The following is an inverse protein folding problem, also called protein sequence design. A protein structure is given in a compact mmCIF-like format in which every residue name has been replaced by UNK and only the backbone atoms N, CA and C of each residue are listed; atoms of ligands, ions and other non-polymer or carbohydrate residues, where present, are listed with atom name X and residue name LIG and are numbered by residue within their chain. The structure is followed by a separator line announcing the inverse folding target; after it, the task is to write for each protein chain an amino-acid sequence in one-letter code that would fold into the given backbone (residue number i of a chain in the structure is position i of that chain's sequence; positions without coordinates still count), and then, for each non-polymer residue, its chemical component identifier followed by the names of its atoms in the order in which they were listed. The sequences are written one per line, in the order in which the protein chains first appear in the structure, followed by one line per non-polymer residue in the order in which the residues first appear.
data_IF_750310269255
#
_entry.id   IF_750310269255
#
_cell.length_a   1.000
_cell.length_b   1.000
_cell.length_c   1.000
_cell.angle_alpha   90.00
_cell.angle_beta   90.00
_cell.angle_gamma   90.00
#
_symmetry.space_group_name_H-M   'P 1'
#
loop_
_entity.id
_entity.type
_entity.pdbx_description
1 polymer ?
#
# COMPACT_ATOMS: atom_id res chain seq x y z
N UNK A 1 -2.34 -4.56 -16.49
CA UNK A 1 -2.64 -4.16 -14.72
C UNK A 1 -4.30 -4.37 -14.55
N UNK A 2 -4.47 -5.12 -13.01
CA UNK A 2 -5.83 -5.38 -12.91
C UNK A 2 -6.03 -4.33 -11.54
N UNK A 3 -7.02 -3.74 -11.48
CA UNK A 3 -7.34 -2.27 -10.56
C UNK A 3 -8.31 -3.14 -9.57
N UNK A 4 -8.30 -2.53 -8.28
CA UNK A 4 -9.36 -3.31 -7.61
C UNK A 4 -10.99 -3.20 -8.18
N UNK A 5 -11.52 -4.10 -7.88
CA UNK A 5 -13.28 -3.88 -8.85
C UNK A 5 -13.62 -2.61 -8.23
N UNK A 6 -13.97 -2.34 -6.81
CA UNK A 6 -14.38 -0.87 -6.18
C UNK A 6 -13.59 0.20 -6.55
N UNK A 7 -12.61 0.05 -7.34
CA UNK A 7 -12.13 1.44 -7.09
C UNK A 7 -12.69 2.94 -7.24
N UNK A 8 -13.25 3.27 -6.32
CA UNK A 8 -13.49 5.22 -6.40
C UNK A 8 -12.87 6.18 -6.84
N UNK A 9 -12.45 6.64 -8.36
CA UNK A 9 -11.90 7.55 -8.84
C UNK A 9 -11.97 9.13 -7.79
N UNK A 10 -12.82 9.35 -7.33
CA UNK A 10 -13.77 10.74 -6.48
C UNK A 10 -12.88 10.39 -4.92
N UNK A 11 -13.51 9.79 -4.56
CA UNK A 11 -12.67 9.20 -2.80
C UNK A 11 -11.75 8.49 -3.13
N UNK A 12 -10.86 8.05 -4.16
CA UNK A 12 -10.09 7.18 -3.52
C UNK A 12 -10.08 5.79 -2.80
N UNK A 13 -11.21 5.86 -3.09
CA UNK A 13 -11.50 4.31 -2.47
C UNK A 13 -10.94 3.23 -2.97
N UNK A 14 -10.23 2.00 -2.56
CA UNK A 14 -9.99 0.79 -2.97
C UNK A 14 -8.63 1.09 -3.93
N UNK A 15 -7.98 2.30 -4.20
CA UNK A 15 -6.80 2.46 -4.88
C UNK A 15 -5.73 1.69 -4.44
N UNK A 16 -6.04 0.42 -4.87
CA UNK A 16 -4.78 -0.36 -4.98
C UNK A 16 -4.85 -1.11 -6.32
N UNK A 17 -3.70 -1.45 -7.15
CA UNK A 17 -3.83 -2.27 -8.74
C UNK A 17 -2.46 -3.42 -8.30
N UNK A 18 -3.24 -4.55 -9.42
CA UNK A 18 -1.88 -5.17 -9.36
C UNK A 18 -1.33 -5.13 -10.70
N UNK A 19 0.32 -5.36 -10.91
CA UNK A 19 0.77 -5.04 -12.12
C UNK A 19 1.31 -6.40 -12.22
N UNK A 20 1.00 -6.65 -13.95
CA UNK A 20 1.63 -8.48 -14.40
C UNK A 20 2.61 -7.63 -15.12
N UNK A 21 4.41 -7.65 -14.72
CA UNK A 21 5.30 -7.65 -16.08
C UNK A 21 5.02 -8.73 -16.91
N UNK A 22 5.24 -7.64 -18.53
CA UNK A 22 5.09 -8.81 -19.67
C UNK A 22 6.37 -9.72 -19.59
N UNK A 23 7.96 -9.76 -18.80
CA UNK A 23 8.70 -10.11 -18.85
C UNK A 23 8.95 -10.59 -16.86
N UNK A 24 9.22 -11.93 -16.92
CA UNK A 24 9.06 -12.12 -15.68
C UNK A 24 11.07 -11.55 -15.23
N UNK A 25 11.24 -10.69 -14.38
CA UNK A 25 12.65 -10.58 -14.09
C UNK A 25 13.36 -11.40 -13.36
N UNK A 26 14.94 -11.74 -13.46
CA UNK A 26 15.65 -11.93 -13.07
C UNK A 26 15.80 -12.36 -11.24
N UNK A 27 15.54 -13.42 -10.95
CA UNK A 27 15.16 -13.37 -9.43
C UNK A 27 16.77 -12.52 -8.55
N UNK A 28 17.68 -12.94 -9.37
CA UNK A 28 18.95 -12.35 -8.65
C UNK A 28 19.19 -10.84 -8.55
N UNK A 29 18.80 -10.34 -9.38
CA UNK A 29 18.57 -9.05 -9.72
C UNK A 29 17.53 -8.14 -8.98
N UNK A 30 16.81 -8.99 -8.22
CA UNK A 30 15.42 -8.38 -7.82
C UNK A 30 15.36 -8.78 -6.26
N UNK A 31 15.19 -8.21 -5.14
CA UNK A 31 14.47 -8.56 -4.13
C UNK A 31 13.12 -8.67 -4.05
N UNK A 32 12.30 -9.35 -3.39
CA UNK A 32 11.25 -9.46 -3.09
C UNK A 32 10.49 -9.20 -2.04
N UNK A 33 9.64 -7.99 -1.72
CA UNK A 33 9.13 -7.84 -0.50
C UNK A 33 7.93 -9.22 0.20
N UNK A 34 8.13 -9.34 1.06
CA UNK A 34 6.97 -10.10 1.34
C UNK A 34 5.53 -9.05 1.34
N UNK A 35 3.98 -9.89 1.72
CA UNK A 35 3.28 -9.11 2.24
C UNK A 35 2.49 -9.30 3.10
N UNK A 36 2.27 -8.00 3.59
CA UNK A 36 2.00 -9.04 5.48
C UNK A 36 0.16 -8.82 5.43
N UNK A 37 0.23 -10.08 6.36
CA UNK A 37 -1.07 -10.49 6.76
C UNK A 37 -1.48 -9.60 7.71
N UNK A 38 -2.86 -10.17 8.27
CA UNK A 38 -3.50 -9.56 10.12
C UNK A 38 -2.80 -10.20 11.21
N UNK A 39 -2.11 -11.13 10.64
CA UNK A 39 -1.12 -11.81 11.98
C UNK A 39 0.43 -10.61 11.92
N UNK A 40 1.04 -10.94 10.62
CA UNK A 40 2.18 -9.85 10.72
C UNK A 40 2.45 -7.94 10.21
N UNK A 41 1.02 -7.65 10.48
CA UNK A 41 0.71 -6.23 10.36
C UNK A 41 0.75 -5.53 11.84
N UNK A 42 1.87 -5.57 11.90
CA UNK A 42 2.08 -4.13 13.25
C UNK A 42 1.62 -2.98 12.91
N UNK A 43 0.53 -2.59 13.11
CA UNK A 43 0.66 -0.55 12.78
C UNK A 43 1.39 0.24 13.87
N UNK A 44 1.67 -0.27 14.99
CA UNK A 44 2.49 0.66 16.06
C UNK A 44 3.69 0.32 15.52
N UNK A 45 4.62 -0.28 15.22
CA UNK A 45 5.79 -0.26 14.58
C UNK A 45 6.00 0.43 13.73
N UNK A 46 7.69 1.28 14.00
CA UNK A 46 7.85 2.57 12.89
C UNK A 46 7.73 1.32 11.36
N UNK A 47 7.87 2.56 10.41
CA UNK A 47 7.84 1.67 9.30
C UNK A 47 9.10 2.66 8.62
N UNK A 48 9.24 2.02 7.22
CA UNK A 48 10.14 2.61 6.22
C UNK A 48 9.08 2.64 4.95
N UNK A 49 8.62 3.86 4.49
CA UNK A 49 8.52 4.53 3.33
C UNK A 49 9.49 5.00 2.57
N UNK A 50 9.19 4.01 1.74
CA UNK A 50 9.78 3.98 0.11
C UNK A 50 9.31 4.54 -1.50
N UNK A 51 9.65 5.41 -2.14
CA UNK A 51 9.16 6.14 -2.60
C UNK A 51 10.35 6.61 -3.98
N UNK A 52 9.52 5.97 -5.25
CA UNK A 52 10.69 6.67 -6.30
C UNK A 52 9.73 7.73 -7.24
N UNK A 53 10.70 8.77 -7.54
CA UNK A 53 9.67 9.75 -7.87
C UNK A 53 10.67 10.40 -9.45
N UNK A 54 10.27 10.72 -10.51
CA UNK A 54 10.91 11.48 -11.50
C UNK A 54 10.16 12.71 -12.34
N UNK A 55 11.39 13.33 -11.89
CA UNK A 55 10.77 15.02 -12.59
C UNK A 55 10.76 14.71 -13.85
N UNK A 56 9.31 15.86 -14.71
CA UNK A 56 9.09 15.46 -16.09
C UNK A 56 10.47 16.21 -16.34
N UNK A 57 11.01 17.03 -16.02
CA UNK A 57 11.91 17.51 -16.66
C UNK A 57 13.63 17.04 -16.34
N UNK A 58 13.57 15.82 -15.64
CA UNK A 58 14.97 15.61 -15.42
C UNK A 58 15.11 13.70 -15.88
N UNK A 59 15.69 13.04 -16.18
CA UNK A 59 16.23 11.86 -17.23
C UNK A 59 16.62 11.17 -16.10
N UNK A 60 16.91 11.56 -15.05
CA UNK A 60 17.08 10.36 -13.40
C UNK A 60 15.63 10.21 -12.18
N UNK A 61 15.52 9.12 -12.13
CA UNK A 61 14.60 8.77 -11.37
C UNK A 61 15.34 9.27 -9.48
N UNK A 62 14.33 9.56 -8.62
CA UNK A 62 14.95 10.11 -7.26
C UNK A 62 14.62 8.65 -6.71
N UNK A 63 14.87 8.14 -5.76
CA UNK A 63 14.47 6.95 -4.55
C UNK A 63 14.56 7.53 -3.39
N UNK A 64 14.23 8.15 -2.75
CA UNK A 64 13.39 8.41 -1.47
C UNK A 64 13.08 7.18 -0.21
N UNK A 65 13.85 6.86 1.06
CA UNK A 65 13.41 6.51 2.22
C UNK A 65 13.65 7.04 3.16
N UNK A 66 12.40 7.18 4.11
CA UNK A 66 11.96 8.04 5.31
C UNK A 66 10.95 6.85 6.35
N UNK A 67 11.50 7.29 7.78
CA UNK A 67 10.66 6.13 8.91
C UNK A 67 9.45 6.90 8.82
N UNK A 68 8.74 6.12 8.95
CA UNK A 68 7.24 6.85 9.46
C UNK A 68 6.17 6.09 10.57
N UNK A 69 5.80 6.67 10.99
CA UNK A 69 4.48 5.89 12.26
C UNK A 69 2.98 5.98 11.21
N UNK A 70 2.33 5.34 11.34
CA UNK A 70 1.01 4.87 10.91
C UNK A 70 0.28 5.75 12.41
N UNK A 71 -0.70 6.46 12.33
CA UNK A 71 -1.32 6.89 13.29
C UNK A 71 -2.35 6.26 13.96
N UNK A 72 -2.90 6.01 15.26
CA UNK A 72 -3.73 5.19 15.42
C UNK A 72 -5.65 5.68 14.98
N UNK A 73 -6.30 5.17 14.97
CA UNK A 73 -7.45 5.76 14.59
C UNK A 73 -8.03 7.14 14.89
N UNK A 74 -7.80 7.22 16.26
CA UNK A 74 -8.04 8.19 16.95
C UNK A 74 -7.12 9.40 16.65
N UNK A 75 -6.07 9.31 16.64
CA UNK A 75 -4.74 9.73 16.30
C UNK A 75 -5.54 10.74 14.96
N UNK A 76 -5.25 9.80 13.48
CA UNK A 76 -6.41 9.94 12.80
C UNK A 76 -7.22 10.93 12.64
N UNK A 77 -8.30 10.52 13.48
CA UNK A 77 -9.51 11.28 13.45
C UNK A 77 -9.02 12.28 13.86
N UNK A 78 -8.38 12.94 14.67
CA UNK A 78 -8.18 14.43 15.23
C UNK A 78 -7.40 14.85 14.45
N UNK A 79 -6.16 14.14 13.40
CA UNK A 79 -5.37 15.29 12.37
C UNK A 79 -6.25 15.27 11.18
N UNK A 80 -6.92 14.47 10.79
CA UNK A 80 -7.92 14.91 9.66
C UNK A 80 -9.26 16.01 10.04
N UNK A 81 -9.53 17.09 9.31
CA UNK A 81 -10.81 17.90 9.19
C UNK A 81 -11.61 16.97 9.60
N UNK A 82 -12.78 17.53 10.20
CA UNK A 82 -13.73 16.79 10.50
C UNK A 82 -14.78 15.83 8.99
N UNK A 83 -14.79 17.00 7.94
CA UNK A 83 -15.42 16.61 6.79
C UNK A 83 -14.64 15.52 6.02
N UNK A 84 -13.27 15.37 6.61
CA UNK A 84 -12.28 14.17 5.77
C UNK A 84 -12.98 12.67 6.73
N UNK A 85 -13.17 12.85 7.62
CA UNK A 85 -13.20 11.83 8.96
C UNK A 85 -14.09 10.31 8.25
N UNK A 86 -15.53 10.72 7.75
CA UNK A 86 -16.16 9.97 7.40
C UNK A 86 -16.23 9.58 5.86
N UNK A 87 -15.28 10.06 5.03
CA UNK A 87 -14.45 10.03 3.35
C UNK A 87 -13.48 8.95 3.56
N UNK A 88 -12.47 9.34 4.20
CA UNK A 88 -11.05 8.57 4.28
C UNK A 88 -10.68 7.53 5.32
N UNK A 89 -11.68 7.63 6.45
CA UNK A 89 -10.92 6.22 7.51
C UNK A 89 -12.09 5.19 7.69
N UNK A 90 -11.63 4.78 6.74
CA UNK A 90 -12.75 3.36 6.10
C UNK A 90 -12.20 2.30 6.37
N UNK A 91 -12.85 1.03 6.33
CA UNK A 91 -11.82 0.10 6.71
C UNK A 91 -10.76 -0.51 5.90
N UNK A 92 -9.69 -0.82 6.41
CA UNK A 92 -8.16 -1.37 4.78
C UNK A 92 -7.64 0.20 5.17
N UNK A 93 -7.60 1.29 5.75
CA UNK A 93 -7.29 2.51 5.67
C UNK A 93 -6.68 2.68 7.10
N UNK A 94 -5.27 3.06 7.00
CA UNK A 94 -5.13 3.94 7.94
C UNK A 94 -3.85 5.76 7.52
N UNK A 95 -3.43 6.00 8.67
CA UNK A 95 -3.15 7.72 8.28
C UNK A 95 -1.44 7.45 8.58
N UNK A 96 -0.89 8.33 8.03
CA UNK A 96 0.75 8.65 8.49
C UNK A 96 0.52 9.83 8.69
N UNK A 97 1.07 10.58 9.61
CA UNK A 97 1.31 11.96 10.18
C UNK A 97 2.62 12.22 10.51
N UNK A 98 3.07 13.20 9.18
CA UNK A 98 4.16 13.40 8.96
C UNK A 98 4.22 15.11 8.82
N UNK A 99 4.64 16.06 9.22
CA UNK A 99 5.21 17.41 9.28
C UNK A 99 6.00 17.92 7.83
N UNK A 100 7.09 16.73 7.82
CA UNK A 100 7.99 17.01 6.68
C UNK A 100 7.52 16.35 5.69
N UNK A 101 6.34 15.72 4.95
CA UNK A 101 5.81 15.50 3.99
C UNK A 101 6.02 15.78 2.41
N UNK A 102 6.47 15.18 1.69
CA UNK A 102 6.18 15.91 0.28
C UNK A 102 4.98 15.20 -0.81
N UNK A 103 3.77 15.73 -0.42
CA UNK A 103 2.91 15.35 -1.04
C UNK A 103 3.24 14.85 -2.67
N UNK A 104 3.79 14.90 -3.58
CA UNK A 104 4.10 14.72 -4.82
C UNK A 104 4.58 13.63 -4.78
N UNK A 105 5.50 12.88 -3.53
CA UNK A 105 6.00 11.73 -3.35
C UNK A 105 5.42 10.51 -2.43
N UNK A 106 3.94 10.71 -2.42
CA UNK A 106 3.62 9.67 -1.38
C UNK A 106 2.48 8.48 -2.07
N UNK A 107 1.88 9.01 -3.49
CA UNK A 107 1.06 8.13 -4.11
C UNK A 107 2.13 7.25 -5.06
N UNK A 108 1.38 5.98 -4.77
CA UNK A 108 2.41 4.91 -5.12
C UNK A 108 3.08 4.34 -4.31
N UNK A 109 3.86 5.41 -3.14
CA UNK A 109 5.33 4.55 -2.67
C UNK A 109 4.63 3.25 -1.87
N UNK A 110 5.64 2.61 -1.33
CA UNK A 110 5.24 1.36 -0.37
C UNK A 110 5.54 1.13 1.31
N UNK A 111 5.07 1.43 2.29
CA UNK A 111 5.32 1.34 3.86
C UNK A 111 5.60 -0.17 4.32
N UNK A 112 7.10 -0.24 4.62
CA UNK A 112 7.63 -1.31 4.97
C UNK A 112 7.62 -1.63 6.24
N UNK A 113 7.52 -2.76 7.16
CA UNK A 113 8.15 -3.12 8.20
C UNK A 113 9.23 -3.98 8.10
N UNK A 114 10.47 -3.54 9.05
CA UNK A 114 11.53 -4.38 8.79
C UNK A 114 11.86 -5.23 10.38
N UNK A 115 11.63 -6.34 9.95
CA UNK A 115 12.36 -7.04 11.20
C UNK A 115 13.64 -7.42 10.87
N UNK A 116 14.33 -7.33 11.86
CA UNK A 116 15.73 -7.17 11.93
C UNK A 116 16.23 -8.42 12.57
N UNK A 117 15.49 -9.34 12.87
CA UNK A 117 16.13 -10.69 13.10
C UNK A 117 16.44 -11.50 11.86
N UNK A 118 15.91 -11.23 10.66
CA UNK A 118 15.71 -12.34 9.66
C UNK A 118 15.91 -11.61 8.43
N UNK A 119 16.41 -9.89 8.51
CA UNK A 119 16.42 -8.80 7.54
C UNK A 119 15.28 -8.70 6.60
N UNK A 120 14.00 -9.04 6.96
CA UNK A 120 13.29 -9.65 5.75
C UNK A 120 11.79 -8.27 5.79
N UNK A 121 11.85 -7.65 4.59
CA UNK A 121 10.70 -6.29 4.80
C UNK A 121 9.80 -7.00 4.03
N UNK A 122 8.69 -6.41 4.54
CA UNK A 122 7.09 -6.71 4.77
C UNK A 122 6.41 -5.33 4.01
N UNK A 123 5.92 -5.62 2.94
CA UNK A 123 4.98 -4.36 2.85
C UNK A 123 3.76 -4.08 3.29
N UNK A 124 3.53 -3.44 4.61
CA UNK A 124 2.38 -3.61 4.91
C UNK A 124 1.16 -2.50 4.64
N UNK A 125 1.74 -1.16 3.71
CA UNK A 125 0.56 -0.46 2.63
C UNK A 125 1.18 0.28 1.95
N UNK A 126 0.10 0.99 0.68
CA UNK A 126 0.39 1.55 -0.04
C UNK A 126 0.17 2.78 0.01
N UNK A 127 0.92 3.93 -0.33
CA UNK A 127 0.31 5.24 -0.34
C UNK A 127 -0.46 5.86 -1.38
N UNK A 128 -1.63 6.40 -0.75
CA UNK A 128 -2.66 6.34 -1.99
C UNK A 128 -2.70 8.13 -2.16
N UNK A 129 -3.08 8.86 -1.26
CA UNK A 129 -3.09 10.48 -1.44
C UNK A 129 -3.10 11.08 -0.25
N UNK A 130 -2.08 12.14 -0.33
CA UNK A 130 -1.68 13.07 1.01
C UNK A 130 -3.11 14.77 0.89
N UNK A 131 -3.20 14.63 2.22
CA UNK A 131 -4.33 15.71 2.52
C UNK A 131 -3.57 16.48 3.16
N UNK A 132 -3.90 18.15 3.13
CA UNK A 132 -3.79 19.17 4.08
C UNK A 132 -4.22 19.39 5.28
N UNK A 133 -4.53 19.39 6.18
CA UNK A 133 -4.91 19.65 7.40
C UNK A 133 -4.04 21.50 7.69
N UNK A 134 -4.62 22.36 7.33
CA UNK A 134 -4.17 23.99 7.50
C UNK A 134 -4.81 24.18 8.98
N UNK A 135 -5.29 23.86 9.93
CA UNK A 135 -6.38 23.73 10.73
C UNK A 135 -4.90 23.36 12.41
N UNK A 136 -4.14 22.12 11.82
CA UNK A 136 -3.35 21.48 12.60
C UNK A 136 -1.80 22.53 12.94
N UNK A 137 -1.68 23.07 13.71
CA UNK A 137 -0.46 23.89 14.33
C UNK A 137 0.56 23.18 14.73
N UNK A 138 1.34 22.39 14.49
CA UNK A 138 2.27 22.37 15.43
C UNK A 138 3.29 23.78 15.31
N UNK A 139 3.34 24.29 16.96
CA UNK A 139 3.77 25.38 17.68
C UNK A 139 3.68 26.41 16.97
N UNK A 140 3.06 27.46 16.15
CA UNK A 140 2.62 28.36 15.23
C UNK A 140 2.49 28.62 14.12
N UNK A 141 1.92 29.57 13.69
CA UNK A 141 1.46 29.64 11.93
C UNK A 141 2.64 29.94 11.17
N UNK A 142 2.47 28.58 10.42
CA UNK A 142 3.15 28.46 8.94
C UNK A 142 3.21 26.81 8.96
N UNK A 143 3.37 25.76 10.02
CA UNK A 143 3.50 24.07 9.79
C UNK A 143 2.85 23.42 9.27
N UNK A 144 2.94 23.50 7.86
CA UNK A 144 1.57 22.09 7.16
C UNK A 144 1.73 20.93 7.36
N UNK A 145 1.10 20.74 8.36
CA UNK A 145 0.74 18.83 9.02
C UNK A 145 0.55 18.71 7.65
N UNK A 146 0.90 17.25 6.63
CA UNK A 146 0.42 16.68 5.61
C UNK A 146 0.30 15.43 6.50
N UNK A 147 -1.45 14.82 5.91
CA UNK A 147 -1.68 13.61 6.22
C UNK A 147 -1.65 12.79 5.35
N UNK A 148 -1.01 11.57 5.18
CA UNK A 148 -0.90 10.50 4.18
C UNK A 148 -2.10 9.53 4.29
N UNK A 149 -2.83 9.24 3.41
CA UNK A 149 -3.89 8.28 3.79
C UNK A 149 -3.49 6.70 2.64
N UNK A 150 -3.15 5.59 3.36
CA UNK A 150 -2.65 4.64 2.88
C UNK A 150 -3.44 3.72 3.09
N UNK A 151 -3.34 2.94 2.07
CA UNK A 151 -4.12 1.14 2.40
C UNK A 151 -3.35 0.12 2.86
N UNK A 152 -4.13 -0.69 3.56
CA UNK A 152 -3.50 -1.79 4.00
C UNK A 152 -3.29 -3.01 3.18
N UNK A 153 -2.18 -3.65 3.25
CA UNK A 153 -2.17 -4.73 2.23
C UNK A 153 -2.22 -5.67 2.92
N UNK A 154 -2.85 -6.48 4.41
CA UNK A 154 -3.54 -7.07 4.67
C UNK A 154 -5.11 -7.46 4.67
N UNK A 155 -5.54 -6.01 4.52
CA UNK A 155 -6.94 -6.03 4.33
C UNK A 155 -7.41 -6.21 2.58
N UNK A 156 -6.27 -6.29 1.61
CA UNK A 156 -5.99 -6.65 0.23
C UNK A 156 -5.74 -8.09 0.03
N UNK A 157 -4.92 -8.53 0.86
CA UNK A 157 -4.16 -9.49 0.91
C UNK A 157 -5.02 -10.47 -0.37
N UNK A 158 -6.32 -11.05 0.10
CA UNK A 158 -7.03 -12.20 -0.41
C UNK A 158 -7.71 -11.58 -2.04
N UNK A 159 -7.99 -10.01 -1.93
CA UNK A 159 -8.19 -9.97 -3.33
C UNK A 159 -6.65 -9.65 -4.28
N UNK A 160 -5.73 -9.40 -3.84
CA UNK A 160 -4.49 -9.48 -4.06
C UNK A 160 -4.13 -11.17 -5.01
N UNK A 161 -4.09 -11.77 -3.67
CA UNK A 161 -4.14 -13.60 -4.22
C UNK A 161 -5.10 -13.72 -5.73
N UNK A 162 -6.48 -13.63 -5.28
CA UNK A 162 -7.03 -14.07 -6.46
C UNK A 162 -6.83 -13.35 -7.37
N UNK A 163 -5.96 -11.87 -7.85
CA UNK A 163 -6.47 -11.34 -9.08
C UNK A 163 -4.00 -11.62 -9.42
N UNK A 164 -3.56 -12.47 -8.83
CA UNK A 164 -2.24 -12.85 -9.05
C UNK A 164 -2.35 -14.72 -9.53
N UNK A 165 -3.25 -15.10 -8.80
CA UNK A 165 -3.33 -16.86 -9.08
C UNK A 165 -4.84 -17.06 -9.78
N UNK A 166 -5.09 -16.04 -10.83
CA UNK A 166 -6.69 -16.53 -11.31
C UNK A 166 -6.95 -17.99 -11.63
N UNK A 167 -5.44 -18.38 -12.26
CA UNK A 167 -5.90 -20.01 -12.34
C UNK A 167 -6.06 -20.88 -11.33
N UNK A 168 -5.37 -20.84 -10.04
CA UNK A 168 -6.00 -21.33 -8.71
C UNK A 168 -6.94 -20.98 -8.41
N UNK A 169 -7.44 -20.13 -8.16
CA UNK A 169 -9.02 -19.54 -7.63
C UNK A 169 -9.80 -19.77 -9.41
N UNK A 170 -9.75 -19.83 -10.23
CA UNK A 170 -10.63 -20.43 -11.54
C UNK A 170 -10.67 -21.96 -10.98
N UNK A 171 -9.86 -22.51 -10.45
CA UNK A 171 -9.76 -24.24 -10.31
C UNK A 171 -10.36 -24.32 -8.81
N UNK A 172 -10.65 -23.31 -8.00
CA UNK A 172 -11.33 -23.29 -6.48
C UNK A 172 -13.15 -22.83 -6.82
N UNK A 173 -13.37 -22.84 -7.74
CA UNK A 173 -14.17 -22.61 -8.19
C UNK A 173 -15.24 -23.35 -8.95
N UNK A 174 -14.30 -24.38 -9.55
CA UNK A 174 -14.51 -25.96 -10.03
C UNK A 174 -14.24 -26.42 -8.89
N UNK A 175 -13.28 -26.71 -8.25
CA UNK A 175 -13.22 -27.55 -6.13
C UNK A 175 -14.06 -27.19 -5.16
N UNK A 176 -15.04 -26.07 -5.31
CA UNK A 176 -16.24 -25.73 -4.43
C UNK A 176 -17.30 -26.25 -4.81
N UNK A 177 -17.37 -27.04 -5.98
CA UNK A 177 -18.51 -28.20 -6.33
C UNK A 177 -18.09 -29.30 -5.84
N UNK A 178 -16.39 -29.40 -5.70
CA UNK A 178 -15.94 -31.15 -5.24
C UNK A 178 -15.47 -31.24 -3.89
N UNK A 179 -15.31 -30.25 -3.39
CA UNK A 179 -14.61 -30.27 -2.00
C UNK A 179 -15.40 -29.51 -0.95
N UNK A 180 -16.57 -30.01 -1.20
CA UNK A 180 -17.90 -29.87 0.08
C UNK A 180 -17.46 -31.43 0.62
N UNK A 181 -16.43 -31.78 0.44
CA UNK A 181 -15.74 -33.30 0.73
C UNK A 181 -14.04 -32.71 0.74
N UNK A 182 -13.85 -33.08 2.12
CA UNK A 182 -12.57 -32.82 2.46
C UNK A 182 -11.63 -31.63 2.64
N UNK A 183 -11.44 -31.10 4.19
CA UNK A 183 -9.83 -30.73 4.83
C UNK A 183 -8.71 -31.58 3.87
N UNK A 184 -7.74 -30.43 3.74
CA UNK A 184 -6.58 -30.98 3.81
C UNK A 184 -5.61 -28.98 3.75
N UNK A 185 -4.88 -28.33 4.76
CA UNK A 185 -3.74 -28.83 5.29
C UNK A 185 -2.88 -28.34 3.84
N UNK A 186 -1.60 -27.47 4.76
CA UNK A 186 -0.70 -26.26 4.30
C UNK A 186 0.13 -26.98 3.30
N UNK A 187 0.59 -26.23 2.53
CA UNK A 187 1.89 -26.35 2.05
C UNK A 187 2.36 -24.60 1.25
N UNK A 188 3.18 -23.87 2.19
CA UNK A 188 3.38 -22.89 1.65
C UNK A 188 4.09 -22.82 0.32
N UNK A 189 4.00 -21.96 -0.87
CA UNK A 189 4.42 -21.71 -1.61
C UNK A 189 4.49 -20.43 -1.69
N UNK A 190 6.29 -19.90 -1.70
CA UNK A 190 6.98 -19.10 -1.85
C UNK A 190 7.04 -18.01 -3.38
N UNK A 191 6.63 -17.45 -3.86
CA UNK A 191 6.79 -16.71 -4.66
C UNK A 191 6.66 -15.26 -5.43
N UNK A 192 7.40 -14.46 -5.72
CA UNK A 192 7.71 -13.04 -6.20
C UNK A 192 6.61 -12.44 -6.29
N UNK A 193 5.84 -11.57 -5.86
CA UNK A 193 5.03 -10.59 -6.60
C UNK A 193 5.80 -9.14 -6.57
N UNK A 194 6.28 -8.77 -7.63
CA UNK A 194 6.53 -7.17 -7.72
C UNK A 194 5.69 -6.72 -7.47
N UNK A 195 5.35 -5.55 -6.09
CA UNK A 195 4.36 -4.50 -6.27
C UNK A 195 4.90 -3.03 -6.88
N UNK A 196 4.84 -2.63 -7.84
CA UNK A 196 5.52 -1.32 -8.08
C UNK A 196 4.12 -0.78 -8.20
N UNK A 197 4.52 0.14 -7.44
CA UNK A 197 3.83 1.65 -7.03
C UNK A 197 2.90 2.19 -8.85
N UNK A 198 2.27 2.21 -8.87
CA UNK A 198 1.28 2.83 -9.81
C UNK A 198 1.97 4.47 -10.15
N UNK A 199 2.70 5.02 -10.06
CA UNK A 199 2.47 6.18 -11.49
C UNK A 199 3.43 6.16 -12.57
N UNK A 200 2.35 5.33 -13.43
CA UNK A 200 1.70 5.58 -14.81
C UNK A 200 1.31 7.08 -15.03
N UNK A 201 2.28 8.08 -15.21
CA UNK A 201 2.05 8.89 -16.25
C UNK A 201 0.96 8.57 -16.90
N UNK A 202 0.00 9.00 -16.90
CA UNK A 202 -0.59 9.07 -18.20
C UNK A 202 -0.88 9.86 -19.00
N UNK A 203 0.48 10.43 -19.93
CA UNK A 203 0.22 10.93 -20.92
C UNK A 203 -0.93 10.54 -21.93
N UNK A 204 -1.91 11.00 -21.92
CA UNK A 204 -2.65 10.97 -22.90
C UNK A 204 -3.55 12.16 -23.18
N UNK A 205 -3.23 12.77 -24.63
CA UNK A 205 -3.33 14.22 -25.10
C UNK A 205 -2.56 15.02 -24.97
#
# INVERSE_FOLDING_TARGET
MVCHPDYNSTSFQHDVAVLALATPVVPESVEIACLANVGTEHLQNAVVQTASFQKSMWTSTDYRASYEYFGTEEECYEALQPRYNDTFLKPGRTCVINDQFKKAKFSGSFFHSIDNRDCTFTVIAVGSFAVHNPDIVPGWADTKINIGIVHRVAYYLDWIEQAVWEEEFAIKHKWKLVNKARNIQGNALSFTVLFLGVRLLAYSY
#
